data_IF_651039013921
#
_entry.id   IF_651039013921
#
_cell.length_a   1.000
_cell.length_b   1.000
_cell.length_c   1.000
_cell.angle_alpha   90.00
_cell.angle_beta   90.00
_cell.angle_gamma   90.00
#
_symmetry.space_group_name_H-M   'P 1'
#
loop_
_entity.id
_entity.type
_entity.pdbx_description
1 polymer ?
#
# COMPACT_ATOMS: atom_id res chain seq x y z
N UNK A 1 13.21 6.30 -31.07
CA UNK A 1 14.04 5.69 -32.35
C UNK A 1 13.00 5.64 -33.19
N UNK A 2 12.50 6.24 -34.04
CA UNK A 2 11.37 6.45 -35.00
C UNK A 2 11.03 4.84 -36.03
N UNK A 3 10.45 4.02 -35.72
CA UNK A 3 10.14 2.81 -36.56
C UNK A 3 9.74 3.12 -38.09
N UNK A 4 11.05 3.77 -38.96
CA UNK A 4 10.58 3.54 -40.72
C UNK A 4 9.98 2.67 -40.80
N UNK A 5 8.36 2.43 -41.31
CA UNK A 5 7.62 1.48 -41.79
C UNK A 5 8.31 1.66 -43.44
N UNK A 6 9.52 0.42 -43.67
CA UNK A 6 9.35 -0.02 -44.59
C UNK A 6 8.43 -0.78 -45.90
N UNK A 7 7.98 0.03 -46.95
CA UNK A 7 6.67 0.28 -47.79
C UNK A 7 7.43 -0.72 -48.15
N UNK A 8 7.11 -2.54 -48.67
CA UNK A 8 7.32 -2.99 -49.43
C UNK A 8 5.82 -3.18 -50.04
N UNK A 9 5.74 -2.35 -51.24
CA UNK A 9 5.19 -2.60 -52.39
C UNK A 9 5.98 -3.52 -53.15
N UNK A 10 5.02 -4.48 -53.56
CA UNK A 10 5.31 -5.58 -55.09
C UNK A 10 5.40 -5.00 -56.27
N UNK A 11 6.38 -5.22 -56.72
CA UNK A 11 6.22 -4.82 -57.99
C UNK A 11 5.58 -5.04 -59.04
N UNK A 12 4.37 -4.30 -59.48
CA UNK A 12 3.53 -4.70 -60.43
C UNK A 12 4.56 -6.11 -61.38
N UNK A 13 4.03 -7.80 -61.54
CA UNK A 13 4.54 -8.53 -62.76
C UNK A 13 4.09 -7.79 -63.74
N UNK A 14 5.12 -7.71 -64.86
CA UNK A 14 4.98 -7.35 -66.32
C UNK A 14 3.86 -8.07 -66.86
N UNK A 15 2.53 -7.64 -66.97
CA UNK A 15 1.17 -7.92 -67.14
C UNK A 15 1.29 -8.77 -68.81
N UNK A 16 1.14 -9.96 -68.75
CA UNK A 16 0.75 -10.78 -69.72
C UNK A 16 0.13 -9.92 -71.07
N UNK A 17 0.44 -9.61 -71.99
CA UNK A 17 -1.00 -8.73 -72.57
C UNK A 17 -1.30 -9.62 -73.54
N UNK A 18 -2.31 -10.59 -73.08
CA UNK A 18 -2.83 -11.17 -74.29
C UNK A 18 -3.26 -10.84 -75.43
N UNK A 19 -3.16 -11.45 -76.27
CA UNK A 19 -3.26 -10.38 -77.97
C UNK A 19 -4.69 -10.74 -78.15
N UNK A 20 -5.83 -10.24 -78.09
CA UNK A 20 -6.85 -10.42 -78.54
C UNK A 20 -7.08 -10.51 -79.98
N UNK A 21 -6.37 -10.24 -80.96
CA UNK A 21 -6.27 -10.26 -82.60
C UNK A 21 -6.70 -12.09 -82.82
N UNK A 22 -6.91 -12.57 -82.64
CA UNK A 22 -7.00 -14.07 -82.97
C UNK A 22 -8.39 -14.51 -82.51
N UNK A 23 -9.13 -13.85 -81.90
CA UNK A 23 -10.51 -14.95 -81.98
C UNK A 23 -11.05 -14.61 -83.50
N UNK A 24 -11.10 -15.48 -84.30
CA UNK A 24 -12.32 -16.55 -85.33
C UNK A 24 -13.14 -15.57 -85.35
N UNK A 25 -13.66 -15.18 -86.12
CA UNK A 25 -15.43 -14.49 -86.02
C UNK A 25 -16.41 -15.70 -86.68
N UNK A 26 -16.24 -16.68 -86.08
CA UNK A 26 -16.56 -17.84 -86.26
C UNK A 26 -18.33 -17.90 -85.42
N UNK A 27 -19.09 -17.30 -86.42
CA UNK A 27 -20.87 -17.96 -86.40
C UNK A 27 -20.99 -17.13 -84.77
N UNK A 28 -21.30 -15.94 -84.49
CA UNK A 28 -22.30 -15.07 -83.83
C UNK A 28 -23.32 -15.27 -84.38
N UNK A 29 -24.38 -16.23 -84.15
CA UNK A 29 -26.17 -16.39 -84.62
C UNK A 29 -25.98 -15.44 -83.36
N UNK A 30 -26.28 -14.31 -83.61
CA UNK A 30 -27.03 -13.39 -82.90
C UNK A 30 -28.66 -14.00 -82.43
N UNK A 31 -29.00 -14.78 -81.72
CA UNK A 31 -29.88 -15.06 -81.23
C UNK A 31 -30.54 -14.23 -80.59
N UNK A 32 -30.91 -13.53 -81.49
CA UNK A 32 -32.09 -12.24 -81.46
C UNK A 32 -33.45 -13.24 -80.65
N UNK A 33 -33.16 -13.43 -79.45
CA UNK A 33 -34.32 -14.32 -78.38
C UNK A 33 -34.73 -12.74 -77.91
N UNK A 34 -36.42 -12.06 -78.51
CA UNK A 34 -36.59 -10.99 -78.14
C UNK A 34 -37.81 -11.20 -77.16
N UNK A 35 -36.85 -12.29 -76.23
CA UNK A 35 -37.91 -12.96 -74.98
C UNK A 35 -38.11 -11.91 -73.99
N UNK A 36 -39.31 -11.45 -73.72
CA UNK A 36 -39.92 -10.38 -72.99
C UNK A 36 -39.83 -11.15 -71.52
N UNK A 37 -39.56 -12.25 -70.98
CA UNK A 37 -38.89 -13.01 -70.30
C UNK A 37 -37.77 -12.68 -69.50
N UNK A 38 -36.50 -12.16 -70.63
CA UNK A 38 -35.25 -11.66 -69.83
C UNK A 38 -35.53 -10.22 -69.02
N UNK A 39 -36.53 -9.40 -69.75
CA UNK A 39 -36.50 -7.97 -69.15
C UNK A 39 -37.03 -7.98 -67.50
N UNK A 40 -38.39 -8.81 -67.45
CA UNK A 40 -38.67 -9.36 -66.03
C UNK A 40 -38.00 -9.77 -65.25
N UNK A 41 -37.03 -10.96 -65.55
CA UNK A 41 -35.98 -11.14 -64.95
C UNK A 41 -35.01 -10.70 -64.21
N UNK A 42 -34.61 -9.52 -64.99
CA UNK A 42 -33.59 -8.44 -64.94
C UNK A 42 -33.73 -7.25 -63.75
N UNK A 43 -35.64 -7.42 -63.98
CA UNK A 43 -36.01 -6.47 -62.88
C UNK A 43 -36.73 -7.16 -61.30
N UNK A 44 -36.48 -8.07 -61.27
CA UNK A 44 -36.36 -8.95 -59.82
C UNK A 44 -35.06 -9.18 -59.35
N UNK A 45 -34.18 -8.65 -60.14
CA UNK A 45 -33.10 -9.32 -59.84
C UNK A 45 -32.48 -8.02 -59.25
N UNK A 46 -32.75 -6.66 -59.80
CA UNK A 46 -32.56 -5.63 -59.58
C UNK A 46 -33.15 -5.16 -58.11
N UNK A 47 -34.52 -5.79 -58.20
CA UNK A 47 -35.31 -5.51 -56.78
C UNK A 47 -34.41 -6.05 -55.60
N UNK A 48 -34.33 -7.75 -55.93
CA UNK A 48 -33.51 -8.10 -55.26
C UNK A 48 -32.45 -7.65 -54.41
N UNK A 49 -31.12 -6.91 -55.33
CA UNK A 49 -29.76 -6.11 -55.11
C UNK A 49 -30.61 -4.67 -54.35
N UNK A 50 -31.65 -4.31 -54.57
CA UNK A 50 -32.14 -3.31 -53.77
C UNK A 50 -32.73 -3.32 -52.13
N UNK A 51 -33.33 -4.78 -52.37
CA UNK A 51 -33.77 -5.09 -50.98
C UNK A 51 -32.75 -5.59 -49.66
N UNK A 52 -31.47 -6.41 -50.14
CA UNK A 52 -30.47 -6.94 -50.02
C UNK A 52 -29.59 -5.40 -49.49
N UNK A 53 -29.43 -4.22 -49.93
CA UNK A 53 -29.11 -2.94 -49.99
C UNK A 53 -29.55 -2.63 -49.05
N UNK A 54 -30.46 -2.31 -48.84
CA UNK A 54 -31.60 -1.57 -47.56
C UNK A 54 -31.58 -2.32 -46.41
N UNK A 55 -31.32 -3.75 -46.17
CA UNK A 55 -31.35 -4.66 -45.45
C UNK A 55 -29.63 -4.89 -44.53
N UNK A 56 -28.67 -4.87 -45.56
CA UNK A 56 -27.04 -4.25 -45.15
C UNK A 56 -27.27 -3.13 -44.09
N UNK A 57 -28.17 -1.89 -45.29
CA UNK A 57 -27.74 -0.79 -44.27
C UNK A 57 -28.49 -0.58 -42.96
N UNK A 58 -29.50 -1.32 -42.73
CA UNK A 58 -30.81 -1.47 -41.51
C UNK A 58 -30.02 -2.20 -40.06
N UNK A 59 -28.77 -3.68 -40.77
CA UNK A 59 -27.95 -4.24 -39.84
C UNK A 59 -26.57 -3.32 -39.46
N UNK A 60 -26.17 -2.24 -40.26
CA UNK A 60 -25.06 -1.53 -40.00
C UNK A 60 -25.59 -0.55 -38.75
N UNK A 61 -26.99 0.13 -39.58
CA UNK A 61 -27.42 0.98 -37.94
C UNK A 61 -27.48 0.56 -36.99
N UNK A 62 -28.05 -0.98 -37.05
CA UNK A 62 -28.40 -1.77 -35.69
C UNK A 62 -27.24 -1.76 -34.93
N UNK A 63 -26.11 -1.92 -35.59
CA UNK A 63 -24.68 -2.07 -35.18
C UNK A 63 -24.11 -0.61 -34.22
N UNK A 64 -24.18 0.07 -35.16
CA UNK A 64 -23.93 1.89 -34.57
C UNK A 64 -24.50 2.16 -33.45
N UNK A 65 -26.17 1.97 -33.45
CA UNK A 65 -27.00 1.93 -32.21
C UNK A 65 -26.37 1.08 -30.92
N UNK A 66 -26.15 -0.52 -30.95
CA UNK A 66 -25.52 -1.39 -30.21
C UNK A 66 -24.27 -0.74 -29.25
N UNK A 67 -23.28 -0.28 -30.20
CA UNK A 67 -21.75 0.39 -29.96
C UNK A 67 -22.26 1.51 -29.09
N UNK A 68 -22.90 2.63 -29.78
CA UNK A 68 -23.36 3.31 -29.15
C UNK A 68 -23.74 3.42 -27.80
N UNK A 69 -24.71 2.56 -27.48
CA UNK A 69 -25.30 1.80 -25.83
C UNK A 69 -24.58 1.48 -25.14
N UNK A 70 -23.52 0.32 -26.06
CA UNK A 70 -22.79 -0.14 -24.85
C UNK A 70 -21.51 1.32 -24.66
N UNK A 71 -20.78 2.06 -25.53
CA UNK A 71 -20.43 2.86 -24.62
C UNK A 71 -21.26 3.51 -23.92
N UNK A 72 -22.07 4.21 -23.73
CA UNK A 72 -23.15 5.08 -22.80
C UNK A 72 -22.96 3.96 -21.72
N UNK A 73 -23.00 2.78 -21.36
CA UNK A 73 -23.20 1.65 -19.94
C UNK A 73 -21.90 2.03 -19.76
N UNK A 74 -20.73 1.90 -20.30
CA UNK A 74 -19.19 1.92 -20.11
C UNK A 74 -18.72 2.79 -19.30
N UNK A 75 -19.62 4.42 -19.66
CA UNK A 75 -19.34 5.35 -19.39
C UNK A 75 -20.35 5.85 -17.90
N UNK A 76 -21.28 5.29 -17.95
CA UNK A 76 -22.37 5.41 -16.87
C UNK A 76 -21.82 4.28 -15.86
N UNK A 77 -21.06 3.34 -15.75
CA UNK A 77 -20.46 2.36 -15.15
C UNK A 77 -19.07 2.85 -14.75
N UNK A 78 -18.05 3.79 -15.26
CA UNK A 78 -17.10 4.29 -15.02
C UNK A 78 -17.45 5.73 -14.04
N UNK A 79 -18.25 6.21 -14.02
CA UNK A 79 -18.67 7.98 -13.56
C UNK A 79 -19.38 7.17 -12.19
N UNK A 80 -20.01 5.67 -12.08
CA UNK A 80 -19.98 4.93 -10.50
C UNK A 80 -19.17 4.50 -9.83
N UNK A 81 -17.36 3.90 -10.62
CA UNK A 81 -16.40 3.74 -9.98
C UNK A 81 -15.92 5.19 -9.27
N UNK A 82 -16.15 5.90 -10.10
CA UNK A 82 -15.42 7.46 -9.83
C UNK A 82 -16.15 7.87 -8.79
N UNK A 83 -17.23 7.80 -8.54
CA UNK A 83 -18.19 8.42 -7.46
C UNK A 83 -18.31 7.59 -6.25
N UNK A 84 -17.92 6.40 -6.36
CA UNK A 84 -17.62 5.54 -5.39
C UNK A 84 -16.09 5.45 -4.79
N UNK A 85 -14.86 6.28 -5.31
CA UNK A 85 -13.91 6.72 -5.06
C UNK A 85 -13.80 7.47 -4.51
N UNK A 86 -14.22 8.63 -4.82
CA UNK A 86 -14.66 10.34 -4.14
C UNK A 86 -15.53 10.10 -3.09
N UNK A 87 -16.24 8.95 -2.58
CA UNK A 87 -16.66 8.78 -1.23
C UNK A 87 -16.17 8.29 -0.38
N UNK A 88 -15.39 7.28 -1.01
CA UNK A 88 -14.10 6.51 0.02
C UNK A 88 -13.16 7.80 0.63
N UNK A 89 -12.71 8.69 -0.41
CA UNK A 89 -11.51 9.41 -0.23
C UNK A 89 -12.23 10.48 1.20
N UNK A 90 -13.65 10.90 0.67
CA UNK A 90 -14.29 11.52 1.67
C UNK A 90 -14.64 10.75 3.12
N UNK A 91 -14.40 9.82 3.32
CA UNK A 91 -14.65 9.39 4.33
C UNK A 91 -13.17 8.84 5.35
N UNK A 92 -12.23 8.63 4.49
CA UNK A 92 -11.16 8.62 4.78
C UNK A 92 -9.93 10.43 5.78
N UNK A 93 -11.29 11.13 4.70
CA UNK A 93 -10.82 12.58 5.13
C UNK A 93 -11.37 12.77 6.58
N UNK A 94 -12.86 12.23 6.33
CA UNK A 94 -13.07 12.80 7.84
C UNK A 94 -12.56 11.62 9.03
N UNK A 95 -11.98 10.63 8.61
CA UNK A 95 -11.76 9.42 9.83
C UNK A 95 -10.21 10.42 10.20
N UNK A 96 -9.91 11.02 8.87
CA UNK A 96 -8.49 11.44 9.37
C UNK A 96 -8.87 12.98 10.23
N UNK A 97 -9.78 13.43 9.81
CA UNK A 97 -10.12 14.62 10.80
C UNK A 97 -10.46 14.39 12.17
N UNK A 98 -11.23 13.30 12.94
CA UNK A 98 -11.74 12.79 13.66
C UNK A 98 -10.25 12.32 14.81
N UNK A 99 -9.69 11.72 13.97
CA UNK A 99 -8.09 10.91 14.85
C UNK A 99 -7.10 12.30 15.37
N UNK A 100 -7.36 13.72 14.23
CA UNK A 100 -6.54 14.72 14.71
C UNK A 100 -7.38 15.36 16.02
N UNK A 101 -8.34 15.67 15.83
CA UNK A 101 -9.56 16.26 16.77
C UNK A 101 -9.35 15.29 17.98
N UNK A 102 -9.46 14.06 18.06
CA UNK A 102 -9.03 13.26 19.26
C UNK A 102 -7.71 13.25 20.14
N UNK A 103 -6.94 13.38 18.89
CA UNK A 103 -5.30 13.96 19.68
C UNK A 103 -5.28 15.04 20.23
N UNK A 104 -6.00 16.05 19.28
CA UNK A 104 -5.66 17.23 20.20
C UNK A 104 -6.82 17.32 21.31
N UNK A 105 -7.67 16.47 21.87
CA UNK A 105 -8.17 16.35 23.17
C UNK A 105 -7.47 15.93 23.75
N UNK A 106 -6.85 14.91 23.88
CA UNK A 106 -5.76 13.77 24.39
C UNK A 106 -4.52 14.68 25.05
N UNK A 107 -4.19 15.79 24.18
CA UNK A 107 -3.53 16.83 24.40
C UNK A 107 -3.47 17.84 25.31
N UNK A 108 -4.69 17.93 25.24
CA UNK A 108 -5.65 19.29 26.34
C UNK A 108 -5.57 18.47 27.56
N UNK A 109 -6.06 17.30 27.73
CA UNK A 109 -6.51 16.45 29.13
C UNK A 109 -4.92 16.09 29.57
N UNK A 110 -3.54 15.31 28.64
CA UNK A 110 -2.80 15.63 29.24
C UNK A 110 -1.98 16.76 29.86
N UNK A 111 -2.24 18.10 29.18
CA UNK A 111 -1.91 19.45 29.43
C UNK A 111 -2.55 20.32 31.40
N UNK A 112 -3.64 19.64 31.27
CA UNK A 112 -4.48 20.26 32.19
C UNK A 112 -4.49 19.06 33.79
N UNK A 113 -3.93 18.02 33.25
CA UNK A 113 -3.61 17.12 34.29
C UNK A 113 -2.29 17.14 34.85
N UNK A 114 -1.12 17.91 34.43
CA UNK A 114 0.06 18.56 34.46
C UNK A 114 -0.32 19.57 35.23
N UNK A 115 -1.23 20.40 34.30
CA UNK A 115 -1.50 21.42 35.13
C UNK A 115 -1.77 21.64 36.98
N UNK A 116 -2.83 20.16 36.80
CA UNK A 116 -3.02 20.22 38.38
C UNK A 116 -2.23 19.64 39.21
N UNK A 117 -1.09 18.34 38.49
CA UNK A 117 -0.40 18.21 39.18
C UNK A 117 0.68 19.35 39.77
N UNK A 118 1.24 20.23 39.02
CA UNK A 118 1.73 21.40 39.79
C UNK A 118 1.16 21.81 40.88
N UNK A 119 0.00 21.76 40.78
CA UNK A 119 -0.92 22.91 41.62
C UNK A 119 -1.11 22.27 42.84
N UNK A 120 -0.99 20.96 42.76
CA UNK A 120 -1.13 19.86 43.99
C UNK A 120 0.40 20.07 44.99
N UNK A 121 1.10 19.34 44.24
CA UNK A 121 2.95 19.28 43.93
C UNK A 121 3.18 20.99 45.28
N UNK A 122 2.58 22.31 44.98
CA UNK A 122 2.71 23.75 45.38
C UNK A 122 1.60 23.46 46.75
N UNK A 123 0.35 23.26 46.36
CA UNK A 123 -0.38 22.44 47.63
C UNK A 123 0.45 21.88 48.79
N UNK A 124 1.04 20.85 48.18
CA UNK A 124 1.78 20.06 49.12
C UNK A 124 2.85 20.47 49.96
N UNK A 125 3.42 21.21 49.37
CA UNK A 125 4.87 22.37 49.62
C UNK A 125 4.63 23.26 51.16
N UNK A 126 3.14 24.10 50.58
CA UNK A 126 2.87 24.65 51.53
C UNK A 126 2.38 24.23 52.68
N UNK A 127 1.80 22.72 52.71
CA UNK A 127 1.29 22.27 54.01
C UNK A 127 2.65 21.58 54.74
N UNK A 128 3.24 20.77 53.83
CA UNK A 128 4.67 20.56 54.85
C UNK A 128 5.45 21.29 55.45
N UNK A 129 5.50 22.40 54.82
CA UNK A 129 5.89 23.76 55.79
C UNK A 129 5.50 24.22 57.08
N UNK A 130 4.60 24.20 56.68
CA UNK A 130 3.65 23.94 58.11
C UNK A 130 3.96 23.55 59.33
N UNK A 131 4.03 22.33 58.84
CA UNK A 131 4.12 20.81 60.02
C UNK A 131 5.38 20.50 60.28
N UNK A 132 6.67 21.54 59.64
CA UNK A 132 7.87 21.16 60.05
C UNK A 132 8.14 22.60 61.28
N UNK A 133 6.93 23.20 61.20
CA UNK A 133 7.59 24.68 62.24
C UNK A 133 7.23 24.16 63.91
N UNK A 134 6.34 22.92 63.91
CA UNK A 134 5.85 22.56 64.75
C UNK A 134 6.97 21.44 65.71
N UNK A 135 7.34 20.77 65.23
CA UNK A 135 8.24 20.10 65.39
C UNK A 135 9.64 20.24 66.17
N UNK A 136 9.84 20.86 66.29
CA UNK A 136 11.08 21.76 67.02
C UNK A 136 11.26 21.39 68.40
N UNK A 137 11.84 20.45 68.69
CA UNK A 137 12.18 19.28 69.58
C UNK A 137 13.28 19.70 70.31
N UNK A 138 12.49 20.36 71.30
CA UNK A 138 13.53 20.83 72.90
C UNK A 138 14.72 19.90 72.94
N UNK A 139 16.21 20.64 72.60
CA UNK A 139 17.44 19.88 72.61
C UNK A 139 17.58 20.32 73.78
N UNK A 140 17.69 20.05 75.44
CA UNK A 140 18.33 20.58 76.49
C UNK A 140 19.93 21.31 75.91
N UNK A 141 20.07 22.17 75.68
CA UNK A 141 21.56 22.97 76.06
C UNK A 141 22.02 24.09 75.32
N UNK A 142 21.41 24.64 74.18
CA UNK A 142 21.45 25.53 73.00
C UNK A 142 20.32 26.84 73.08
N UNK A 143 21.34 27.50 73.21
CA UNK A 143 20.28 29.20 73.27
C UNK A 143 19.34 29.03 72.66
N UNK A 144 18.22 29.72 73.47
CA UNK A 144 16.88 29.96 72.93
C UNK A 144 16.99 31.06 71.79
N UNK A 145 16.84 30.56 70.49
CA UNK A 145 16.16 31.55 69.22
C UNK A 145 14.88 31.33 69.96
N UNK A 146 14.36 32.71 70.60
CA UNK A 146 13.18 33.21 70.68
C UNK A 146 12.22 33.33 69.00
N UNK A 147 11.86 32.22 68.32
CA UNK A 147 11.07 31.85 66.73
C UNK A 147 9.63 33.02 67.42
N UNK A 148 9.23 34.50 67.50
CA UNK A 148 8.54 35.16 67.89
C UNK A 148 7.32 34.81 67.11
N UNK A 149 6.18 33.72 66.95
CA UNK A 149 5.47 33.08 66.66
C UNK A 149 4.24 34.03 66.70
N UNK A 150 4.61 35.38 65.14
CA UNK A 150 3.60 36.71 65.13
C UNK A 150 2.10 35.89 65.06
N UNK A 151 1.64 36.38 64.97
CA UNK A 151 -0.28 36.08 65.47
C UNK A 151 -0.36 36.36 64.31
N UNK A 152 -1.13 35.61 63.67
CA UNK A 152 -1.84 35.78 62.53
C UNK A 152 -2.91 37.10 61.84
N UNK A 153 -2.67 37.57 60.85
CA UNK A 153 -3.52 38.95 60.58
C UNK A 153 -4.49 38.64 60.45
N UNK A 154 -5.41 39.60 61.53
CA UNK A 154 -7.14 39.40 61.78
C UNK A 154 -7.56 39.44 60.64
N UNK A 155 -8.74 38.65 60.35
CA UNK A 155 -9.72 38.18 58.90
C UNK A 155 -10.04 40.09 58.58
N UNK A 156 -10.18 41.24 58.99
CA UNK A 156 -10.24 42.41 58.13
C UNK A 156 -8.69 42.68 57.67
N UNK A 157 -7.53 42.44 58.01
CA UNK A 157 -6.47 42.78 57.55
C UNK A 157 -6.15 41.84 56.16
N UNK A 158 -6.51 40.55 56.40
CA UNK A 158 -6.61 39.76 55.33
C UNK A 158 -7.83 40.21 54.01
N UNK A 159 -8.73 40.79 54.30
CA UNK A 159 -10.26 41.35 53.48
C UNK A 159 -9.24 42.67 52.79
N UNK A 160 -9.07 43.73 54.06
CA UNK A 160 -8.89 44.62 53.13
C UNK A 160 -7.65 45.03 52.29
N UNK A 161 -6.48 43.53 52.44
CA UNK A 161 -6.05 43.77 51.42
C UNK A 161 -5.86 42.78 50.14
N UNK A 162 -7.30 42.10 50.24
CA UNK A 162 -7.79 41.51 48.57
C UNK A 162 -8.16 42.40 48.58
N UNK A 163 -9.05 43.13 48.64
CA UNK A 163 -9.63 44.68 48.26
C UNK A 163 -9.20 45.66 47.59
N UNK A 164 -7.88 45.80 48.16
CA UNK A 164 -7.13 47.00 47.10
C UNK A 164 -6.81 48.45 48.22
N UNK A 165 -7.96 48.14 49.07
CA UNK A 165 -7.93 49.08 50.50
C UNK A 165 -7.27 50.27 50.93
N UNK A 166 -6.07 49.61 50.87
CA UNK A 166 -4.69 50.00 51.98
C UNK A 166 -3.58 50.18 50.71
N UNK A 167 -3.24 51.72 50.73
CA UNK A 167 -2.53 52.20 49.85
C UNK A 167 -0.80 52.09 50.78
N UNK A 168 0.03 51.45 50.07
CA UNK A 168 1.51 51.57 50.64
C UNK A 168 2.03 53.46 51.24
N UNK A 169 1.32 53.53 52.22
CA UNK A 169 2.49 54.79 53.25
C UNK A 169 4.09 54.12 53.23
N UNK A 170 4.21 55.62 53.23
CA UNK A 170 6.30 55.24 52.58
C UNK A 170 7.05 54.94 53.78
N UNK A 171 6.16 54.80 55.05
CA UNK A 171 7.14 53.91 56.48
C UNK A 171 7.31 52.11 56.65
N UNK A 172 7.84 52.18 57.16
CA UNK A 172 8.55 50.98 57.47
C UNK A 172 7.85 50.01 58.06
N UNK A 173 6.37 50.75 58.57
CA UNK A 173 5.44 49.78 59.28
C UNK A 173 4.22 49.49 58.49
N UNK A 174 3.59 48.49 58.01
CA UNK A 174 2.25 48.97 57.69
C UNK A 174 1.40 48.01 58.87
N UNK A 175 0.19 49.15 59.04
CA UNK A 175 -0.93 48.53 59.82
C UNK A 175 -2.02 49.11 59.19
N UNK A 176 -3.30 48.39 58.82
CA UNK A 176 -4.77 48.78 58.99
C UNK A 176 -5.27 49.85 59.77
N UNK A 177 -5.85 50.58 59.31
CA UNK A 177 -5.88 52.05 59.98
C UNK A 177 -6.93 51.69 61.18
N UNK A 178 -7.75 51.10 61.57
CA UNK A 178 -7.87 50.25 62.53
C UNK A 178 -7.26 49.78 63.68
N UNK A 179 -6.23 49.01 62.96
CA UNK A 179 -4.97 48.68 63.93
C UNK A 179 -3.95 49.70 64.56
N UNK A 180 -3.54 50.44 63.22
CA UNK A 180 -3.10 51.95 63.95
C UNK A 180 -3.63 52.49 64.82
N UNK A 181 -4.90 52.58 65.07
CA UNK A 181 -5.59 53.17 66.01
C UNK A 181 -5.88 52.84 67.32
N UNK A 182 -5.72 51.75 67.16
CA UNK A 182 -5.32 50.34 68.53
C UNK A 182 -4.29 50.51 69.18
N UNK A 183 -3.28 51.38 68.59
CA UNK A 183 -1.43 51.11 69.03
C UNK A 183 -1.13 49.52 68.63
N UNK A 184 -1.82 48.20 68.31
CA UNK A 184 -2.03 47.38 68.11
C UNK A 184 -0.76 46.88 66.46
N UNK A 185 0.41 46.72 66.72
CA UNK A 185 1.83 46.14 65.82
C UNK A 185 0.99 44.70 64.78
N UNK A 186 0.19 44.60 64.08
CA UNK A 186 -0.30 44.27 62.92
C UNK A 186 0.90 44.36 62.06
N UNK A 187 1.90 43.23 61.94
CA UNK A 187 3.26 43.06 61.59
C UNK A 187 3.01 42.30 60.04
N UNK A 188 2.96 42.83 59.06
CA UNK A 188 3.15 41.73 57.51
C UNK A 188 4.64 42.21 56.98
N UNK A 189 5.56 40.80 57.19
CA UNK A 189 6.93 41.06 56.25
C UNK A 189 5.78 40.69 54.97
N UNK A 190 6.40 41.52 53.65
CA UNK A 190 6.48 41.11 52.46
C UNK A 190 7.16 39.97 52.20
N UNK A 191 6.31 39.26 51.61
CA UNK A 191 7.29 37.89 51.16
C UNK A 191 8.36 38.29 49.93
N UNK A 192 9.35 39.15 49.95
CA UNK A 192 9.97 38.96 48.53
C UNK A 192 10.57 37.64 48.59
N UNK A 193 10.69 37.25 47.14
CA UNK A 193 10.78 36.30 46.36
C UNK A 193 11.79 36.37 46.68
N UNK A 194 12.65 35.61 47.62
CA UNK A 194 13.87 35.24 47.48
C UNK A 194 14.12 33.78 46.20
N UNK A 195 15.48 34.00 45.59
CA UNK A 195 15.87 33.38 45.02
C UNK A 195 15.86 32.05 45.52
N UNK A 196 15.64 30.48 45.54
CA UNK A 196 15.46 29.60 46.66
C UNK A 196 16.90 28.90 47.04
N UNK A 197 17.01 28.48 48.15
CA UNK A 197 18.22 27.43 48.37
C UNK A 197 18.22 26.30 47.65
N UNK A 198 19.49 26.36 46.60
CA UNK A 198 19.48 24.43 46.57
C UNK A 198 19.64 23.64 47.53
N UNK A 199 18.49 22.68 47.03
CA UNK A 199 18.28 21.49 48.09
C UNK A 199 19.11 20.05 47.77
N UNK A 200 20.12 19.87 48.30
CA UNK A 200 20.75 18.65 48.20
C UNK A 200 19.76 17.34 48.88
N UNK A 201 19.67 16.13 48.10
CA UNK A 201 19.21 15.09 48.30
C UNK A 201 19.87 14.13 47.94
N UNK A 202 20.32 13.07 48.82
CA UNK A 202 20.37 11.59 48.68
C UNK A 202 20.84 10.94 49.92
N UNK A 203 20.42 9.94 50.55
CA UNK A 203 20.60 9.13 50.77
C UNK A 203 19.76 7.83 50.68
N UNK A 204 18.84 6.91 49.48
CA UNK A 204 18.26 5.83 49.66
C UNK A 204 19.38 4.83 49.33
N UNK A 205 19.45 3.50 50.15
CA UNK A 205 20.60 2.44 49.78
C UNK A 205 20.52 2.05 48.99
N UNK A 206 21.58 1.49 48.04
CA UNK A 206 21.58 0.40 47.26
C UNK A 206 21.47 -1.13 47.62
N UNK A 207 20.72 -1.81 47.02
CA UNK A 207 20.88 -3.04 47.04
C UNK A 207 21.06 -3.97 45.77
N UNK A 208 22.08 -4.68 45.34
CA UNK A 208 22.29 -5.91 45.69
C UNK A 208 22.05 -6.62 43.96
N UNK A 209 23.04 -6.31 43.43
CA UNK A 209 22.54 -6.87 41.76
C UNK A 209 22.17 -8.71 41.44
N UNK A 210 21.76 -9.11 40.63
CA UNK A 210 21.26 -10.14 39.83
C UNK A 210 22.03 -10.27 38.89
N UNK A 211 22.88 -10.94 38.86
CA UNK A 211 23.31 -11.38 37.56
C UNK A 211 22.38 -12.13 36.54
N UNK A 212 22.11 -11.57 35.28
CA UNK A 212 21.33 -12.70 34.15
C UNK A 212 22.58 -12.73 33.04
N UNK A 213 22.55 -14.12 32.89
CA UNK A 213 23.83 -14.71 31.82
C UNK A 213 22.66 -14.29 30.90
N UNK A 214 24.13 -14.02 29.32
CA UNK A 214 24.28 -14.05 28.16
C UNK A 214 23.65 -15.50 27.61
N UNK A 215 23.00 -15.69 26.75
CA UNK A 215 22.42 -16.82 25.47
C UNK A 215 23.93 -16.80 24.21
N UNK A 216 24.26 -17.34 24.28
CA UNK A 216 25.24 -17.75 23.23
C UNK A 216 24.68 -18.02 22.21
N UNK A 217 23.96 -17.45 21.52
CA UNK A 217 23.18 -18.00 20.01
C UNK A 217 24.16 -17.98 19.27
N UNK A 218 25.03 -19.32 18.23
CA UNK A 218 25.79 -19.46 17.17
C UNK A 218 24.73 -19.94 15.95
N UNK A 219 24.02 -18.82 15.73
CA UNK A 219 23.53 -18.89 14.48
C UNK A 219 24.77 -18.55 12.99
N UNK A 220 24.47 -19.61 12.20
CA UNK A 220 25.42 -19.34 10.86
C UNK A 220 24.34 -18.72 10.23
N UNK A 221 24.92 -17.56 9.98
CA UNK A 221 24.23 -16.83 8.50
C UNK A 221 25.77 -17.19 7.24
N UNK A 222 25.13 -17.61 6.36
CA UNK A 222 26.08 -17.69 4.82
C UNK A 222 26.09 -16.17 4.52
N UNK A 223 26.69 -15.46 4.64
CA UNK A 223 27.04 -13.86 3.71
C UNK A 223 27.34 -14.11 2.53
N UNK A 224 26.08 -13.64 1.81
CA UNK A 224 26.51 -13.29 0.21
C UNK A 224 27.19 -12.10 0.02
N UNK A 225 28.71 -12.64 -0.49
CA UNK A 225 29.52 -11.35 -0.29
C UNK A 225 29.12 -10.06 -1.26
N UNK A 226 29.04 -9.06 -1.19
CA UNK A 226 29.29 -8.23 -1.79
C UNK A 226 30.54 -7.47 -1.36
N UNK A 227 31.42 -7.65 -2.43
CA UNK A 227 32.97 -6.70 -2.45
C UNK A 227 32.71 -5.50 -2.22
N UNK A 228 32.81 -4.76 -1.60
CA UNK A 228 33.14 -2.97 -0.96
C UNK A 228 34.71 -2.34 -0.23
N UNK A 229 35.14 -3.03 -1.29
CA UNK A 229 36.53 -1.21 -1.26
C UNK A 229 37.12 -1.26 0.26
N UNK A 230 38.33 -1.90 0.61
CA UNK A 230 39.21 -1.06 0.83
C UNK A 230 39.54 0.54 1.52
N UNK A 231 38.98 0.46 2.87
CA UNK A 231 39.44 2.50 3.30
C UNK A 231 40.29 1.30 5.08
N UNK A 232 41.54 1.91 4.54
CA UNK A 232 42.49 1.28 5.31
C UNK A 232 42.97 2.92 5.71
N UNK A 233 41.90 3.26 6.80
CA UNK A 233 42.41 4.70 7.53
C UNK A 233 43.52 3.87 8.81
N UNK A 234 44.27 3.92 8.50
CA UNK A 234 45.82 4.21 9.93
C UNK A 234 45.39 5.42 10.59
N UNK A 235 44.73 5.53 11.16
CA UNK A 235 44.39 6.24 12.44
C UNK A 235 45.72 6.08 13.41
N UNK A 236 46.79 6.47 13.32
CA UNK A 236 48.26 6.65 14.17
C UNK A 236 47.14 6.70 15.64
N UNK A 237 47.77 5.59 16.43
CA UNK A 237 47.70 5.46 17.86
C UNK A 237 48.69 6.25 18.99
N UNK A 238 49.05 7.45 18.91
CA UNK A 238 49.57 8.47 19.62
C UNK A 238 49.07 7.90 21.46
N UNK A 239 49.70 7.15 22.00
CA UNK A 239 50.06 7.33 23.19
C UNK A 239 49.85 8.21 23.85
N UNK A 240 48.80 9.15 24.00
CA UNK A 240 48.59 10.38 25.22
C UNK A 240 47.58 9.44 26.24
N UNK A 241 49.06 9.14 26.95
CA UNK A 241 49.23 8.67 28.10
C UNK A 241 47.83 9.88 29.25
N UNK A 242 46.86 8.99 29.83
CA UNK A 242 45.81 10.16 30.30
C UNK A 242 46.58 10.37 31.57
N UNK A 243 46.75 11.64 31.56
CA UNK A 243 46.56 12.50 33.51
C UNK A 243 45.88 11.92 33.65
N UNK A 244 46.49 12.16 34.93
CA UNK A 244 45.54 11.65 36.22
C UNK A 244 44.32 12.96 36.42
N UNK A 245 42.98 12.04 36.85
CA UNK A 245 42.20 12.81 37.25
C UNK A 245 42.10 14.32 38.00
N UNK A 246 42.51 15.44 38.24
CA UNK A 246 42.42 16.18 38.83
C UNK A 246 41.19 16.08 39.75
N UNK A 247 40.32 16.08 40.95
CA UNK A 247 39.51 16.04 41.87
C UNK A 247 38.43 17.40 41.30
N UNK A 248 37.60 16.96 40.10
CA UNK A 248 36.30 17.64 39.26
C UNK A 248 35.38 17.51 40.13
N UNK A 249 34.35 18.87 40.31
CA UNK A 249 33.68 19.29 41.12
C UNK A 249 32.60 17.82 41.00
N UNK A 250 32.09 17.29 42.93
CA UNK A 250 31.47 16.17 43.34
C UNK A 250 29.96 16.37 42.33
N UNK A 251 29.76 15.56 41.59
CA UNK A 251 28.78 14.37 41.49
C UNK A 251 27.53 14.70 41.62
N UNK A 252 26.54 15.60 41.04
CA UNK A 252 25.40 15.24 40.82
C UNK A 252 24.73 15.55 39.31
N UNK A 253 25.50 16.29 38.80
CA UNK A 253 25.15 17.04 37.61
C UNK A 253 25.24 16.14 35.98
N UNK A 254 26.59 15.24 36.74
CA UNK A 254 27.43 14.49 35.74
C UNK A 254 26.33 13.19 35.32
N UNK A 255 25.29 12.63 36.10
CA UNK A 255 24.82 11.66 36.01
C UNK A 255 23.37 11.83 34.81
N UNK A 256 23.04 13.19 35.52
CA UNK A 256 21.85 13.65 34.25
C UNK A 256 21.81 13.70 32.77
N UNK A 257 23.34 14.41 32.65
CA UNK A 257 23.38 14.37 31.22
C UNK A 257 24.04 13.32 30.87
N UNK A 258 24.81 12.11 31.07
CA UNK A 258 25.03 10.87 31.09
C UNK A 258 23.55 10.43 30.19
N UNK A 259 22.27 10.37 31.45
CA UNK A 259 21.44 9.82 31.03
C UNK A 259 20.73 10.36 29.77
N UNK A 260 20.60 11.55 29.62
CA UNK A 260 19.95 12.62 28.37
C UNK A 260 20.80 12.10 27.03
N UNK A 261 22.38 12.07 27.46
CA UNK A 261 23.04 11.42 26.17
C UNK A 261 22.50 10.26 25.73
N UNK A 262 22.76 9.19 26.77
CA UNK A 262 22.41 7.89 26.41
C UNK A 262 20.67 7.35 25.74
N UNK A 263 19.76 8.51 26.38
CA UNK A 263 18.93 8.19 25.52
C UNK A 263 18.52 8.96 24.51
N UNK A 264 19.40 10.20 23.98
CA UNK A 264 19.25 10.74 22.68
C UNK A 264 20.16 9.63 21.67
N UNK A 265 21.31 9.12 22.44
CA UNK A 265 21.42 7.85 21.85
C UNK A 265 20.57 6.74 21.12
N UNK A 266 19.61 6.17 22.00
CA UNK A 266 18.49 5.49 21.68
C UNK A 266 18.08 5.79 20.94
N UNK A 267 16.83 6.54 21.25
CA UNK A 267 16.25 7.89 20.28
C UNK A 267 16.93 7.76 18.62
N UNK A 268 18.08 8.21 18.31
CA UNK A 268 18.93 8.40 16.64
C UNK A 268 18.95 6.82 16.56
N UNK A 269 19.12 5.51 17.34
CA UNK A 269 19.25 4.15 16.66
C UNK A 269 17.82 4.05 16.35
N UNK A 270 16.86 4.06 16.90
CA UNK A 270 15.32 3.72 16.21
C UNK A 270 15.11 4.70 15.05
N UNK A 271 15.01 5.60 15.29
CA UNK A 271 14.88 6.78 13.86
C UNK A 271 15.73 6.20 12.68
N UNK A 272 16.82 5.60 12.71
CA UNK A 272 17.87 4.91 11.26
C UNK A 272 16.80 3.81 11.56
N UNK A 273 16.32 3.21 12.28
CA UNK A 273 15.93 1.91 12.30
C UNK A 273 14.24 1.89 11.46
N UNK A 274 13.59 3.23 11.84
CA UNK A 274 12.84 3.36 11.11
C UNK A 274 12.76 3.90 9.60
N UNK A 275 14.13 4.56 9.47
CA UNK A 275 14.32 4.54 7.88
C UNK A 275 14.76 3.46 7.40
N UNK A 276 15.55 2.63 7.70
CA UNK A 276 15.64 1.10 7.44
C UNK A 276 14.71 0.50 7.04
N UNK A 277 13.70 0.82 7.96
CA UNK A 277 12.23 0.22 7.83
C UNK A 277 11.58 0.62 6.53
N UNK A 278 11.39 2.08 6.49
CA UNK A 278 10.87 2.63 5.47
C UNK A 278 11.40 2.27 4.11
N UNK A 279 12.62 1.76 3.83
CA UNK A 279 13.37 1.89 2.50
C UNK A 279 12.63 0.30 2.46
N UNK A 280 12.49 -0.46 2.89
CA UNK A 280 12.33 -1.85 2.53
C UNK A 280 11.08 -1.86 2.31
N UNK A 281 9.68 -1.35 3.11
CA UNK A 281 8.46 -0.81 2.40
C UNK A 281 8.40 -1.00 1.35
N UNK A 282 8.97 0.25 0.79
CA UNK A 282 8.86 0.86 -0.45
C UNK A 282 9.87 -0.41 -1.31
N UNK A 283 10.80 -0.72 -1.04
CA UNK A 283 11.07 -1.92 -2.17
C UNK A 283 9.93 -3.09 -2.32
N UNK A 284 9.37 -3.96 -1.25
CA UNK A 284 8.21 -4.64 -1.18
C UNK A 284 6.93 -3.61 -1.86
N UNK A 285 6.84 -2.81 -1.95
CA UNK A 285 6.30 -2.24 -3.00
C UNK A 285 6.14 -2.44 -4.46
N UNK A 286 7.47 -1.75 -4.64
CA UNK A 286 7.99 -2.19 -6.03
C UNK A 286 7.60 -3.62 -6.42
N UNK A 287 8.11 -4.38 -5.29
CA UNK A 287 8.02 -5.96 -6.49
C UNK A 287 6.68 -5.99 -6.09
N UNK A 288 6.27 -6.05 -5.66
CA UNK A 288 4.55 -5.97 -5.79
C UNK A 288 4.13 -5.53 -6.90
N UNK A 289 4.04 -4.68 -7.39
CA UNK A 289 3.82 -3.72 -8.43
C UNK A 289 4.53 -4.57 -9.76
N UNK A 290 5.80 -4.61 -9.64
CA UNK A 290 6.76 -5.81 -10.75
C UNK A 290 5.78 -7.07 -10.71
N UNK A 291 5.47 -7.88 -9.80
CA UNK A 291 4.80 -8.70 -10.27
C UNK A 291 3.31 -8.69 -10.35
N UNK A 292 2.27 -7.61 -10.13
CA UNK A 292 1.09 -7.42 -10.62
C UNK A 292 1.00 -7.25 -12.14
N UNK A 293 2.37 -6.32 -12.79
CA UNK A 293 2.75 -6.20 -13.46
C UNK A 293 2.86 -7.08 -14.70
N UNK A 294 3.65 -8.34 -14.11
CA UNK A 294 4.08 -9.69 -14.84
C UNK A 294 2.82 -10.48 -14.84
N UNK A 295 2.24 -10.30 -13.58
CA UNK A 295 0.39 -11.22 -13.68
C UNK A 295 -0.50 -10.88 -14.98
N UNK A 296 -0.67 -9.46 -14.98
CA UNK A 296 -1.04 -8.71 -16.40
C UNK A 296 -0.78 -9.40 -17.60
N UNK A 297 0.84 -9.35 -18.07
CA UNK A 297 1.20 -10.20 -19.14
C UNK A 297 0.96 -11.43 -19.33
N UNK A 298 0.91 -11.97 -18.31
CA UNK A 298 1.06 -13.54 -18.95
C UNK A 298 -0.25 -13.52 -18.88
N UNK A 299 -1.80 -12.83 -18.13
CA UNK A 299 -2.86 -12.95 -18.92
C UNK A 299 -3.32 -12.37 -20.05
N UNK A 300 -2.61 -11.42 -20.66
CA UNK A 300 -2.61 -11.05 -22.17
C UNK A 300 -2.61 -12.08 -22.87
N UNK A 301 -1.13 -12.70 -22.55
CA UNK A 301 -0.36 -13.62 -23.24
C UNK A 301 -1.38 -15.04 -23.52
N UNK A 302 -2.03 -15.58 -22.34
CA UNK A 302 -3.25 -16.68 -22.38
C UNK A 302 -4.15 -16.04 -23.08
N UNK A 303 -4.90 -15.15 -23.14
CA UNK A 303 -5.94 -14.33 -24.38
C UNK A 303 -5.59 -14.31 -25.54
N UNK A 304 -4.01 -14.31 -26.09
CA UNK A 304 -3.60 -14.39 -27.34
C UNK A 304 -3.32 -15.79 -27.58
N UNK A 305 -3.11 -17.19 -26.49
CA UNK A 305 -3.12 -18.17 -26.78
C UNK A 305 -4.68 -18.47 -27.08
N UNK A 306 -5.78 -18.12 -26.16
CA UNK A 306 -6.67 -18.53 -26.44
C UNK A 306 -7.85 -18.20 -27.83
N UNK A 307 -7.19 -16.89 -28.09
CA UNK A 307 -7.72 -16.90 -29.50
C UNK A 307 -6.70 -17.32 -30.46
N UNK A 308 -5.65 -18.08 -30.81
CA UNK A 308 -4.81 -19.44 -31.18
C UNK A 308 -5.56 -20.45 -31.26
N UNK A 309 -6.25 -20.68 -30.43
CA UNK A 309 -7.06 -22.12 -30.01
C UNK A 309 -8.38 -22.35 -31.08
N UNK A 310 -8.83 -21.05 -30.40
CA UNK A 310 -10.26 -20.70 -30.77
C UNK A 310 -10.02 -20.65 -32.74
N UNK A 311 -9.27 -20.40 -33.09
CA UNK A 311 -8.74 -20.05 -34.68
C UNK A 311 -8.46 -21.38 -35.16
N UNK A 312 -7.30 -22.42 -34.82
CA UNK A 312 -6.99 -23.75 -34.80
C UNK A 312 -8.20 -24.66 -35.05
N UNK A 313 -9.28 -24.46 -34.06
CA UNK A 313 -10.58 -25.45 -34.08
C UNK A 313 -11.41 -24.54 -35.30
N UNK A 314 -11.41 -23.62 -35.28
CA UNK A 314 -12.24 -23.02 -36.76
C UNK A 314 -11.63 -23.77 -37.95
N UNK A 315 -10.39 -23.62 -38.10
CA UNK A 315 -9.26 -23.95 -39.53
C UNK A 315 -9.50 -25.56 -39.16
N UNK A 316 -9.55 -26.56 -38.45
CA UNK A 316 -10.22 -27.65 -38.41
C UNK A 316 -11.62 -27.92 -38.66
N UNK A 317 -12.35 -27.13 -38.25
CA UNK A 317 -13.98 -27.54 -38.63
C UNK A 317 -14.30 -27.03 -40.38
N UNK A 318 -13.38 -26.12 -41.10
CA UNK A 318 -13.58 -25.69 -42.22
C UNK A 318 -12.75 -27.07 -43.27
N UNK A 319 -11.31 -27.41 -42.37
CA UNK A 319 -10.54 -28.51 -43.26
C UNK A 319 -11.86 -29.51 -43.05
N UNK A 320 -12.74 -30.73 -41.92
CA UNK A 320 -13.77 -31.12 -42.15
C UNK A 320 -14.66 -30.89 -43.06
N UNK A 321 -15.43 -29.81 -43.33
CA UNK A 321 -16.67 -29.07 -44.03
C UNK A 321 -15.77 -29.45 -45.65
N UNK A 322 -14.21 -29.13 -46.55
CA UNK A 322 -13.84 -29.30 -47.57
C UNK A 322 -14.01 -30.58 -47.82
N UNK A 323 -13.18 -31.28 -46.64
CA UNK A 323 -13.02 -32.82 -46.93
C UNK A 323 -14.95 -33.29 -47.25
N UNK A 324 -16.05 -33.12 -46.71
CA UNK A 324 -17.05 -33.86 -47.27
C UNK A 324 -17.59 -32.70 -48.38
N UNK A 325 -17.20 -31.62 -48.82
CA UNK A 325 -17.58 -31.17 -49.74
C UNK A 325 -16.86 -32.15 -51.32
N UNK A 326 -15.73 -32.55 -50.63
CA UNK A 326 -14.92 -33.25 -51.46
C UNK A 326 -15.31 -34.50 -52.30
N UNK A 327 -15.96 -35.40 -51.07
CA UNK A 327 -16.52 -36.39 -51.08
C UNK A 327 -17.77 -36.44 -51.86
N UNK A 328 -18.70 -35.21 -51.67
CA UNK A 328 -19.99 -35.82 -52.08
C UNK A 328 -19.74 -35.17 -53.77
N UNK A 329 -18.72 -34.41 -54.22
CA UNK A 329 -18.35 -34.27 -55.36
C UNK A 329 -17.64 -35.21 -56.00
N UNK A 330 -17.07 -36.06 -55.13
CA UNK A 330 -16.20 -37.08 -55.96
C UNK A 330 -17.55 -38.19 -56.45
N UNK A 331 -18.84 -38.23 -55.38
CA UNK A 331 -19.95 -39.36 -55.45
C UNK A 331 -20.78 -38.65 -57.09
N UNK A 332 -20.61 -37.14 -56.96
CA UNK A 332 -21.38 -36.74 -58.45
C UNK A 332 -20.71 -37.41 -59.45
N UNK A 333 -19.66 -37.13 -59.12
CA UNK A 333 -18.62 -37.16 -60.78
C UNK A 333 -18.39 -38.63 -61.13
N UNK A 334 -18.25 -39.60 -59.95
CA UNK A 334 -18.30 -41.16 -60.63
C UNK A 334 -19.73 -41.72 -61.05
N UNK A 335 -20.68 -40.28 -61.10
CA UNK A 335 -21.40 -40.62 -62.05
C UNK A 335 -22.64 -41.83 -62.11
N UNK A 336 -22.25 -42.73 -60.60
CA UNK A 336 -23.21 -43.72 -60.10
C UNK A 336 -24.49 -44.06 -59.73
N UNK A 337 -25.15 -43.67 -60.98
CA UNK A 337 -26.56 -43.27 -60.82
C UNK A 337 -26.92 -44.64 -59.61
N UNK A 338 -27.71 -43.84 -58.94
CA UNK A 338 -28.22 -44.85 -57.03
C UNK A 338 -29.12 -45.45 -57.97
N UNK A 339 -28.30 -46.89 -57.99
CA UNK A 339 -28.67 -48.41 -57.89
C UNK A 339 -29.21 -48.23 -56.68
N UNK A 340 -30.64 -48.31 -56.67
CA UNK A 340 -31.34 -48.27 -55.59
C UNK A 340 -31.11 -49.92 -55.09
N UNK A 341 -30.50 -50.25 -54.09
CA UNK A 341 -30.01 -51.44 -53.22
C UNK A 341 -31.54 -51.78 -53.40
N UNK A 342 -31.78 -53.08 -54.21
CA UNK A 342 -32.75 -53.99 -54.29
C UNK A 342 -32.68 -54.77 -52.65
N UNK A 343 -33.39 -54.45 -51.74
CA UNK A 343 -34.21 -55.36 -50.60
C UNK A 343 -34.67 -56.36 -51.16
N UNK A 344 -33.60 -57.18 -51.19
CA UNK A 344 -34.16 -58.27 -51.05
C UNK A 344 -33.94 -58.81 -49.41
N UNK A 345 -34.80 -59.23 -49.16
CA UNK A 345 -35.52 -60.05 -48.31
C UNK A 345 -34.37 -61.43 -47.99
N UNK A 346 -33.29 -60.97 -46.76
CA UNK A 346 -32.47 -62.07 -46.04
C UNK A 346 -32.71 -61.95 -45.18
N UNK A 347 -33.54 -62.40 -44.24
CA UNK A 347 -33.64 -63.30 -43.04
C UNK A 347 -32.62 -63.84 -42.62
N UNK A 348 -31.76 -63.71 -41.84
CA UNK A 348 -30.90 -64.10 -40.85
C UNK A 348 -30.33 -63.78 -39.84
N UNK A 349 -30.50 -64.25 -38.45
CA UNK A 349 -30.15 -64.66 -37.24
C UNK A 349 -28.27 -64.14 -37.35
N UNK A 350 -28.54 -63.52 -36.24
CA UNK A 350 -27.46 -64.13 -35.33
C UNK A 350 -27.83 -63.16 -34.07
N UNK A 351 -28.44 -62.96 -33.19
CA UNK A 351 -28.52 -64.23 -31.84
C UNK A 351 -26.80 -63.88 -31.10
N UNK A 352 -27.17 -63.21 -30.41
CA UNK A 352 -26.13 -62.88 -28.77
C UNK A 352 -25.09 -63.57 -28.70
N UNK A 353 -24.57 -62.46 -28.58
CA UNK A 353 -22.98 -62.27 -27.44
C UNK A 353 -22.24 -61.57 -27.52
N UNK A 354 -22.04 -60.40 -26.56
CA UNK A 354 -21.40 -60.67 -25.18
C UNK A 354 -21.29 -59.44 -23.77
N UNK A 355 -22.32 -60.20 -22.62
CA UNK A 355 -22.04 -59.13 -21.99
C UNK A 355 -21.07 -59.92 -21.13
N UNK A 356 -19.87 -58.65 -20.99
CA UNK A 356 -18.52 -58.98 -20.56
C UNK A 356 -17.55 -57.90 -20.64
N UNK A 357 -17.52 -57.06 -19.40
CA UNK A 357 -16.74 -56.61 -18.79
C UNK A 357 -16.60 -55.68 -18.05
N UNK A 358 -17.15 -55.41 -16.90
CA UNK A 358 -17.37 -54.30 -16.06
C UNK A 358 -15.69 -55.22 -15.57
N UNK A 359 -14.90 -53.83 -16.11
CA UNK A 359 -13.29 -53.73 -15.42
C UNK A 359 -13.45 -52.83 -14.77
N UNK A 360 -13.60 -53.30 -13.16
CA UNK A 360 -13.07 -53.15 -11.63
C UNK A 360 -11.77 -52.47 -12.03
N UNK A 361 -11.15 -50.49 -12.54
CA UNK A 361 -9.84 -50.46 -12.36
C UNK A 361 -9.61 -49.42 -11.15
N UNK A 362 -9.36 -50.00 -10.36
CA UNK A 362 -9.23 -49.94 -8.84
C UNK A 362 -8.30 -48.05 -9.14
N UNK A 363 -8.62 -47.21 -8.26
CA UNK A 363 -7.95 -46.04 -7.70
C UNK A 363 -6.46 -46.52 -7.19
N UNK A 364 -5.59 -46.93 -7.66
CA UNK A 364 -4.04 -46.62 -7.16
C UNK A 364 -4.01 -44.82 -6.81
N UNK A 365 -4.29 -44.40 -5.75
CA UNK A 365 -3.46 -43.51 -4.91
C UNK A 365 -1.70 -43.92 -4.90
N UNK A 366 -0.99 -43.53 -5.14
CA UNK A 366 0.54 -43.48 -4.44
C UNK A 366 1.36 -42.52 -5.79
N UNK A 367 1.95 -41.87 -5.58
CA UNK A 367 2.97 -41.27 -5.74
C UNK A 367 2.84 -39.59 -6.15
N UNK A 368 3.15 -38.54 -5.04
CA UNK A 368 3.71 -37.74 -4.95
C UNK A 368 5.14 -37.81 -4.97
N UNK A 369 5.94 -37.72 -5.86
CA UNK A 369 7.23 -37.49 -6.12
C UNK A 369 8.27 -36.62 -6.33
N UNK A 370 8.20 -35.55 -5.96
CA UNK A 370 9.44 -34.89 -5.30
C UNK A 370 10.07 -34.47 -6.44
N UNK A 371 9.90 -33.26 -6.62
CA UNK A 371 11.14 -31.75 -7.39
C UNK A 371 12.18 -33.03 -7.74
N UNK A 372 12.35 -32.80 -9.11
CA UNK A 372 13.10 -32.71 -10.31
C UNK A 372 13.73 -31.06 -10.50
N UNK A 373 14.79 -30.69 -9.59
CA UNK A 373 15.41 -29.78 -9.86
C UNK A 373 16.22 -29.92 -11.16
N UNK A 374 15.80 -29.22 -12.01
CA UNK A 374 16.51 -29.02 -13.48
C UNK A 374 17.63 -28.10 -13.18
N UNK A 375 18.73 -28.46 -12.84
CA UNK A 375 19.94 -27.14 -13.04
C UNK A 375 20.37 -27.12 -14.50
N UNK A 376 19.74 -26.39 -15.27
CA UNK A 376 20.41 -25.82 -16.22
C UNK A 376 21.26 -24.85 -16.26
N UNK A 377 22.77 -25.08 -15.96
CA UNK A 377 23.17 -25.55 -17.31
C UNK A 377 23.82 -24.21 -17.88
N UNK A 378 25.05 -23.10 -17.10
CA UNK A 378 25.48 -22.21 -18.14
C UNK A 378 24.88 -22.42 -19.97
N UNK A 379 24.91 -20.58 -20.00
CA UNK A 379 24.65 -20.47 -22.08
C UNK A 379 24.99 -18.55 -21.00
N UNK A 380 26.37 -18.72 -21.97
CA UNK A 380 27.45 -17.82 -22.12
C UNK A 380 26.89 -16.93 -22.90
N UNK A 381 26.60 -15.62 -22.65
CA UNK A 381 26.43 -14.52 -23.97
C UNK A 381 27.12 -13.22 -22.94
N UNK A 382 28.35 -13.10 -23.46
CA UNK A 382 29.27 -11.59 -23.60
C UNK A 382 28.55 -11.32 -24.96
N UNK A 383 28.36 -9.91 -25.34
CA UNK A 383 28.76 -8.88 -26.05
C UNK A 383 27.48 -7.79 -25.78
N UNK A 384 28.63 -6.92 -26.06
CA UNK A 384 28.74 -5.00 -25.47
C UNK A 384 27.32 -4.39 -25.79
N UNK A 385 27.23 -3.50 -25.01
CA UNK A 385 27.25 -2.12 -25.72
C UNK A 385 28.18 -1.38 -24.27
#
# INVERSE_FOLDING_TARGET
MSSQRENTTPQPTPGHSHDYSQVADDALVVLTDDSTDTEHEKNAEKAHRRAEAEQKEKEREAERKAKREQARRQKAEEARLEAERRQKEEEEAQRKKAAEEEAKRQRQRASQERAQARRDEAAQRLSGMVYDVNTAQRVPGTSVVVTVTRRPPCTRCIASLTAGQCEPGQGKTRACVPCHNKKKTCSWTREEVAAGPSRKRAGTGSSRGEKKKKPRGKGKARATETEEADDEWEAGREDDEPATPLEGPSGTGVHTWWAEWERERQLQAMEKQAEVHEVAVLAFERMAEAAEQMAEAAERTADEWGMYRAWAEWAEMRRREDAREARMAELERTGGGWKRPQSEAAEDKNEEADEGAEGDNEEEVEGEQEGGEEQEGGGEQAMEE
#
